data_IF_156610664816
#
_entry.id   IF_156610664816
#
_cell.length_a   1.000
_cell.length_b   1.000
_cell.length_c   1.000
_cell.angle_alpha   90.00
_cell.angle_beta   90.00
_cell.angle_gamma   90.00
#
_symmetry.space_group_name_H-M   'P 1'
#
loop_
_entity.id
_entity.type
_entity.pdbx_description
1 polymer ?
#
# COMPACT_ATOMS: atom_id res chain seq x y z
N UNK A 1 -23.93 4.06 1.41
CA UNK A 1 -23.71 5.57 0.84
C UNK A 1 -22.09 6.01 1.49
N UNK A 2 -21.09 7.07 0.88
CA UNK A 2 -20.03 7.33 1.44
C UNK A 2 -20.08 7.63 2.86
N UNK A 3 -19.15 7.45 4.33
CA UNK A 3 -18.95 7.77 4.94
C UNK A 3 -19.01 9.20 5.60
N UNK A 4 -18.23 10.39 4.64
CA UNK A 4 -17.74 11.66 4.61
C UNK A 4 -18.56 12.65 2.72
N UNK A 5 -18.80 13.29 3.08
CA UNK A 5 -18.78 13.84 1.88
C UNK A 5 -17.62 14.30 0.53
N UNK A 6 -18.17 13.61 -0.60
CA UNK A 6 -17.09 13.07 -1.68
C UNK A 6 -16.94 14.65 -2.14
N UNK A 7 -15.61 15.15 -2.38
CA UNK A 7 -15.36 16.46 -3.27
C UNK A 7 -15.05 15.64 -4.84
N UNK A 8 -16.16 16.44 -5.55
CA UNK A 8 -16.26 15.89 -6.72
C UNK A 8 -16.65 17.25 -7.63
N UNK A 9 -16.69 18.26 -7.14
CA UNK A 9 -17.06 19.73 -7.61
C UNK A 9 -15.96 20.95 -7.29
N UNK A 10 -15.37 21.55 -7.70
CA UNK A 10 -14.49 22.45 -7.44
C UNK A 10 -14.98 23.34 -6.24
N UNK A 11 -16.35 23.65 -5.95
CA UNK A 11 -16.83 24.61 -5.18
C UNK A 11 -16.70 23.41 -3.66
N UNK A 12 -16.46 22.25 -3.64
CA UNK A 12 -16.43 21.33 -2.73
C UNK A 12 -15.11 21.68 -1.91
N UNK A 13 -14.00 22.23 -2.45
CA UNK A 13 -12.55 22.82 -2.33
C UNK A 13 -12.42 24.08 -1.60
N UNK A 14 -11.84 24.01 -0.67
CA UNK A 14 -11.17 25.89 -0.10
C UNK A 14 -11.25 27.03 -1.71
N UNK A 15 -11.12 28.28 -1.81
CA UNK A 15 -11.01 28.98 -2.71
C UNK A 15 -9.26 28.82 -3.11
N UNK A 16 -8.73 29.09 -2.13
CA UNK A 16 -6.96 28.50 -2.06
C UNK A 16 -6.45 27.22 -2.70
N UNK A 17 -7.50 26.55 -3.15
CA UNK A 17 -7.01 24.79 -3.69
C UNK A 17 -7.91 24.43 -4.79
N UNK A 18 -8.86 25.26 -6.00
CA UNK A 18 -9.22 25.64 -6.56
C UNK A 18 -8.29 25.12 -7.55
N UNK A 19 -7.40 26.01 -8.17
CA UNK A 19 -5.64 25.20 -8.71
C UNK A 19 -6.03 24.28 -9.04
N UNK A 20 -5.75 23.28 -7.50
CA UNK A 20 -5.17 22.33 -7.50
C UNK A 20 -6.74 21.05 -8.11
N UNK A 21 -7.81 21.05 -7.98
CA UNK A 21 -8.59 20.64 -8.26
C UNK A 21 -8.90 20.41 -9.70
N UNK A 22 -8.92 21.68 -10.33
CA UNK A 22 -8.70 21.68 -12.30
C UNK A 22 -7.71 21.35 -12.04
N UNK A 23 -6.35 21.08 -11.76
CA UNK A 23 -5.32 19.96 -12.33
C UNK A 23 -5.67 18.95 -12.40
N UNK A 24 -5.77 18.21 -11.15
CA UNK A 24 -6.10 16.92 -11.02
C UNK A 24 -7.32 16.59 -11.62
N UNK A 25 -8.57 17.51 -11.82
CA UNK A 25 -9.61 17.24 -12.91
C UNK A 25 -8.76 16.98 -14.42
N UNK A 26 -8.56 17.81 -14.53
CA UNK A 26 -7.53 17.71 -16.38
C UNK A 26 -6.97 16.45 -16.06
N UNK A 27 -5.84 16.33 -15.19
CA UNK A 27 -5.58 14.77 -15.97
C UNK A 27 -6.27 13.74 -16.20
N UNK A 28 -7.54 13.84 -15.24
CA UNK A 28 -8.28 12.09 -15.36
C UNK A 28 -9.79 12.50 -15.95
N UNK A 29 -10.43 13.82 -16.76
CA UNK A 29 -11.35 14.29 -17.28
C UNK A 29 -12.26 14.35 -16.17
N UNK A 30 -11.89 13.86 -14.93
CA UNK A 30 -13.05 14.25 -13.60
C UNK A 30 -12.33 13.64 -12.37
N UNK A 31 -12.51 14.29 -11.27
CA UNK A 31 -12.19 13.62 -10.04
C UNK A 31 -13.25 12.39 -10.00
N UNK A 32 -12.96 11.24 -9.30
CA UNK A 32 -13.48 9.93 -9.23
C UNK A 32 -12.59 9.07 -8.25
N UNK A 33 -13.32 8.34 -7.40
CA UNK A 33 -12.51 7.23 -6.65
C UNK A 33 -12.15 7.83 -5.67
N UNK A 34 -11.04 7.40 -5.31
CA UNK A 34 -9.80 7.57 -4.35
C UNK A 34 -9.93 9.20 -4.31
N UNK A 35 -9.55 10.02 -5.17
CA UNK A 35 -9.46 11.81 -5.54
C UNK A 35 -10.77 12.19 -4.52
N UNK A 36 -11.50 11.56 -4.76
CA UNK A 36 -13.04 12.54 -3.87
C UNK A 36 -12.53 12.39 -2.51
N UNK A 37 -11.75 11.76 -2.13
CA UNK A 37 -11.24 11.40 -0.44
C UNK A 37 -10.38 12.07 -0.27
N UNK A 38 -9.26 11.40 -1.37
CA UNK A 38 -7.58 12.28 -0.85
C UNK A 38 -7.79 14.40 -0.80
N UNK A 39 -8.48 14.54 -1.41
CA UNK A 39 -8.57 15.55 -1.79
C UNK A 39 -9.31 16.69 -0.38
N UNK A 40 -9.82 16.00 0.69
CA UNK A 40 -9.94 16.26 2.05
C UNK A 40 -8.56 16.85 2.36
N UNK A 41 -7.31 16.18 1.91
CA UNK A 41 -6.05 16.90 2.31
C UNK A 41 -5.55 17.27 0.90
N UNK A 42 -5.23 18.22 0.61
CA UNK A 42 -5.05 19.07 -0.43
C UNK A 42 -3.66 18.96 -0.58
N UNK A 43 -2.80 19.14 0.07
CA UNK A 43 -1.67 19.26 0.25
C UNK A 43 -0.96 17.75 -0.02
N UNK A 44 -2.08 16.44 0.81
CA UNK A 44 -1.36 15.24 0.19
C UNK A 44 -1.79 14.75 -1.50
N UNK A 45 -3.05 15.40 -2.24
CA UNK A 45 -3.61 14.78 -2.74
C UNK A 45 -2.42 14.99 -4.43
N UNK A 46 -1.57 16.00 -4.29
CA UNK A 46 -0.85 15.83 -5.45
C UNK A 46 0.30 14.79 -5.95
N UNK A 47 1.13 14.78 -4.27
CA UNK A 47 2.23 14.06 -4.53
C UNK A 47 1.16 12.53 -4.49
N UNK A 48 0.07 11.93 -3.73
CA UNK A 48 -0.78 10.67 -3.61
C UNK A 48 -0.81 10.39 -5.78
N UNK A 49 -1.53 11.46 -6.06
CA UNK A 49 -2.28 11.36 -7.42
C UNK A 49 -0.83 10.61 -8.67
N UNK A 50 0.18 11.83 -8.49
CA UNK A 50 1.40 11.29 -8.90
C UNK A 50 1.89 9.97 -9.37
N UNK A 51 1.91 8.84 -8.40
CA UNK A 51 1.98 7.72 -8.29
C UNK A 51 0.97 7.26 -9.01
N UNK A 52 0.30 7.65 -9.22
CA UNK A 52 -0.99 6.87 -9.97
C UNK A 52 -0.59 6.98 -11.40
N UNK A 53 -0.36 8.65 -11.69
CA UNK A 53 -0.09 8.79 -12.77
C UNK A 53 1.22 8.48 -14.30
N UNK A 54 2.39 8.28 -12.63
CA UNK A 54 3.48 7.46 -13.35
C UNK A 54 3.15 5.90 -13.48
N UNK A 55 2.44 5.06 -12.91
CA UNK A 55 1.88 3.84 -13.36
C UNK A 55 1.32 3.59 -14.24
N UNK A 56 0.64 4.79 -14.46
CA UNK A 56 -0.58 4.30 -15.93
C UNK A 56 0.27 5.16 -17.40
N UNK A 57 1.12 6.06 -17.09
CA UNK A 57 1.92 6.69 -18.25
C UNK A 57 3.61 6.34 -18.60
N UNK A 58 3.98 5.82 -17.69
CA UNK A 58 5.57 5.44 -17.65
C UNK A 58 6.07 4.53 -16.77
N UNK A 59 5.10 3.59 -16.58
CA UNK A 59 6.10 2.38 -15.96
C UNK A 59 5.61 1.25 -16.98
N UNK A 60 6.93 0.60 -17.14
CA UNK A 60 7.18 -0.38 -18.24
C UNK A 60 6.57 -1.79 -17.96
N UNK A 61 5.88 -1.73 -16.78
CA UNK A 61 4.79 -3.39 -17.00
C UNK A 61 3.83 -2.85 -17.61
N UNK A 62 3.88 -3.95 -18.80
CA UNK A 62 2.46 -4.16 -19.69
C UNK A 62 1.42 -4.02 -19.33
N UNK A 63 0.52 -3.44 -19.98
CA UNK A 63 -0.79 -3.02 -19.85
C UNK A 63 -1.33 -4.34 -19.39
N UNK A 64 -1.19 -5.59 -19.96
CA UNK A 64 -2.18 -6.86 -19.42
C UNK A 64 -1.77 -7.11 -18.50
N UNK A 65 -0.39 -6.83 -17.89
CA UNK A 65 0.02 -7.68 -16.46
C UNK A 65 -0.18 -6.38 -15.66
N UNK A 66 -0.38 -5.34 -15.64
CA UNK A 66 -0.62 -4.26 -14.73
C UNK A 66 -2.14 -4.47 -14.65
N UNK A 67 -2.77 -4.49 -15.47
CA UNK A 67 -4.57 -4.66 -15.26
C UNK A 67 -4.81 -6.05 -14.32
N UNK A 68 -4.41 -6.70 -14.79
CA UNK A 68 -4.09 -8.04 -14.27
C UNK A 68 -3.77 -7.96 -12.65
N UNK A 69 -3.04 -8.02 -12.24
CA UNK A 69 -2.04 -7.16 -11.00
C UNK A 69 -3.28 -6.20 -10.33
N UNK A 70 -3.86 -5.59 -10.99
CA UNK A 70 -5.14 -4.65 -10.31
C UNK A 70 -6.59 -5.09 -10.16
N UNK A 71 -6.49 -6.10 -11.08
CA UNK A 71 -7.40 -7.09 -10.86
C UNK A 71 -7.89 -8.36 -9.71
N UNK A 72 -6.72 -8.65 -9.80
CA UNK A 72 -6.06 -9.93 -8.60
C UNK A 72 -5.99 -8.91 -7.57
N UNK A 73 -5.26 -7.65 -7.29
CA UNK A 73 -5.57 -6.71 -6.16
C UNK A 73 -6.93 -6.37 -5.47
N UNK A 74 -7.87 -5.81 -6.57
CA UNK A 74 -8.94 -5.72 -6.24
C UNK A 74 -10.22 -6.39 -5.54
N UNK A 75 -9.64 -7.92 -6.30
CA UNK A 75 -10.21 -9.66 -5.53
C UNK A 75 -9.60 -9.68 -4.21
N UNK A 76 -8.21 -9.28 -4.05
CA UNK A 76 -7.76 -10.07 -2.61
C UNK A 76 -8.16 -9.06 -1.44
N UNK A 77 -8.29 -7.56 -2.17
CA UNK A 77 -8.70 -6.35 -0.76
C UNK A 77 -10.51 -6.68 -1.20
N UNK A 78 -11.14 -7.07 -2.07
CA UNK A 78 -12.57 -7.19 -1.86
C UNK A 78 -12.96 -6.20 -2.11
N UNK A 79 -12.28 -5.19 -3.15
CA UNK A 79 -12.57 -3.88 -3.29
C UNK A 79 -13.67 -4.09 -4.39
N UNK A 80 -15.12 -3.72 -4.27
CA UNK A 80 -16.09 -3.54 -5.95
C UNK A 80 -16.09 -2.48 -6.61
N UNK A 81 -15.30 -1.37 -6.08
CA UNK A 81 -15.10 -0.27 -6.57
C UNK A 81 -13.69 -0.35 -7.62
N UNK A 82 -12.60 -1.07 -7.44
CA UNK A 82 -11.66 -1.22 -8.74
C UNK A 82 -11.78 -2.09 -8.93
N UNK A 83 -12.26 -3.54 -8.62
CA UNK A 83 -12.86 -4.67 -9.66
C UNK A 83 -14.04 -3.57 -10.56
N UNK A 84 -14.93 -3.26 -10.95
CA UNK A 84 -15.59 -2.57 -11.33
C UNK A 84 -14.97 -1.44 -12.66
N UNK A 85 -13.90 -0.67 -12.12
CA UNK A 85 -13.48 0.00 -13.01
C UNK A 85 -12.35 -1.03 -13.99
N UNK A 86 -11.38 -1.54 -13.59
CA UNK A 86 -10.43 -1.86 -13.90
C UNK A 86 -10.76 -3.61 -14.91
N UNK A 87 -11.60 -4.13 -14.67
CA UNK A 87 -12.23 -5.44 -15.86
C UNK A 87 -12.64 -5.13 -17.13
N UNK A 88 -13.19 -3.69 -17.79
CA UNK A 88 -13.31 -3.13 -18.88
C UNK A 88 -11.66 -3.18 -19.34
N UNK A 89 -10.93 -2.83 -18.62
CA UNK A 89 -9.59 -2.26 -18.68
C UNK A 89 -8.50 -3.24 -19.15
N UNK A 90 -8.88 -4.35 -18.30
CA UNK A 90 -8.03 -5.41 -18.25
C UNK A 90 -8.74 -6.02 -19.57
N UNK A 91 -9.90 -6.68 -19.96
CA UNK A 91 -10.22 -6.93 -21.03
C UNK A 91 -9.68 -6.75 -22.27
N UNK A 92 -9.43 -4.81 -22.39
CA UNK A 92 -9.22 -3.96 -23.51
C UNK A 92 -7.97 -4.29 -23.62
N UNK A 93 -6.49 -4.47 -22.63
CA UNK A 93 -5.56 -4.76 -22.78
C UNK A 93 -5.05 -6.16 -22.87
N UNK A 94 -5.81 -7.18 -23.05
CA UNK A 94 -5.75 -8.94 -23.37
C UNK A 94 -5.82 -9.51 -22.57
N UNK A 95 -6.35 -9.41 -21.25
CA UNK A 95 -6.69 -10.34 -20.80
C UNK A 95 -7.63 -10.73 -20.56
N UNK A 96 -8.02 -12.51 -20.90
CA UNK A 96 -8.71 -13.22 -20.74
C UNK A 96 -10.16 -13.54 -20.25
N UNK A 97 -11.44 -13.76 -20.67
CA UNK A 97 -12.71 -13.53 -19.69
C UNK A 97 -12.20 -15.17 -19.01
N UNK A 98 -11.40 -15.55 -19.04
CA UNK A 98 -11.04 -17.22 -18.71
C UNK A 98 -10.34 -17.12 -17.36
N UNK A 99 -9.50 -15.92 -17.42
CA UNK A 99 -8.37 -15.29 -16.51
C UNK A 99 -9.20 -14.72 -15.53
N UNK A 100 -9.68 -13.70 -16.09
CA UNK A 100 -10.84 -12.30 -15.34
C UNK A 100 -11.67 -13.39 -14.42
N UNK A 101 -12.48 -14.47 -14.96
CA UNK A 101 -13.15 -15.47 -14.13
C UNK A 101 -12.27 -15.86 -13.26
N UNK A 102 -11.22 -16.58 -13.23
CA UNK A 102 -10.42 -17.82 -12.39
C UNK A 102 -9.82 -16.37 -11.16
N UNK A 103 -9.72 -15.14 -11.66
CA UNK A 103 -9.43 -14.47 -10.63
C UNK A 103 -10.44 -13.67 -9.70
N UNK A 104 -11.66 -13.81 -10.15
CA UNK A 104 -12.89 -13.01 -9.84
C UNK A 104 -13.42 -14.04 -9.13
N UNK A 105 -13.14 -15.64 -8.86
CA UNK A 105 -13.75 -16.41 -8.12
C UNK A 105 -12.30 -17.23 -7.27
N UNK A 106 -11.40 -16.90 -7.04
CA UNK A 106 -10.74 -17.03 -6.34
C UNK A 106 -10.26 -18.76 -6.74
N UNK A 107 -10.27 -19.23 -8.56
CA UNK A 107 -9.36 -20.10 -8.58
C UNK A 107 -8.44 -20.44 -8.62
N UNK A 108 -7.68 -22.07 -8.63
CA UNK A 108 -6.75 -22.23 -9.01
C UNK A 108 -6.45 -21.67 -10.13
N UNK A 109 -5.06 -21.75 -10.64
CA UNK A 109 -4.35 -21.09 -11.91
C UNK A 109 -3.83 -21.73 -13.00
N UNK A 110 -4.48 -23.22 -12.53
CA UNK A 110 -4.78 -23.90 -13.41
C UNK A 110 -5.09 -24.03 -15.02
N UNK A 111 -4.64 -24.15 -16.29
CA UNK A 111 -5.25 -24.03 -17.93
C UNK A 111 -4.76 -22.25 -17.65
N UNK A 112 -3.76 -21.59 -17.40
CA UNK A 112 -3.73 -20.32 -17.54
C UNK A 112 -2.32 -20.15 -18.09
N UNK A 113 -1.47 -19.21 -18.60
CA UNK A 113 -0.33 -19.23 -18.86
C UNK A 113 0.59 -19.15 -18.07
N UNK A 114 1.59 -19.68 -18.27
CA UNK A 114 2.59 -19.37 -17.13
C UNK A 114 3.06 -18.31 -16.54
N UNK A 115 3.05 -16.50 -17.59
CA UNK A 115 2.86 -15.39 -17.22
C UNK A 115 1.79 -14.78 -16.45
N UNK A 116 0.13 -15.48 -16.72
CA UNK A 116 -0.69 -15.24 -15.86
C UNK A 116 -0.90 -15.69 -14.73
N UNK A 117 -0.03 -16.72 -14.64
CA UNK A 117 -0.24 -17.76 -13.59
C UNK A 117 0.82 -17.19 -12.32
N UNK A 118 2.21 -16.85 -13.01
CA UNK A 118 2.91 -16.03 -11.77
C UNK A 118 2.74 -14.58 -11.58
N UNK A 119 2.13 -13.33 -12.67
CA UNK A 119 1.51 -12.72 -11.64
C UNK A 119 0.45 -12.83 -10.68
N UNK A 120 -0.66 -13.33 -10.97
CA UNK A 120 -1.70 -13.92 -10.12
C UNK A 120 -1.20 -14.27 -9.16
N UNK A 121 -0.32 -15.39 -8.69
CA UNK A 121 0.12 -16.00 -7.42
C UNK A 121 1.38 -14.71 -7.01
N UNK A 122 1.85 -14.44 -7.68
CA UNK A 122 2.52 -13.09 -6.66
C UNK A 122 1.68 -12.33 -6.14
N UNK A 123 0.69 -11.63 -6.95
CA UNK A 123 -0.35 -10.95 -5.92
C UNK A 123 -0.99 -11.51 -4.68
N UNK A 124 -1.17 -12.37 -4.98
CA UNK A 124 -1.87 -13.36 -4.42
C UNK A 124 -1.22 -13.53 -2.57
N UNK A 125 0.21 -14.31 -2.68
CA UNK A 125 1.41 -14.54 -1.53
C UNK A 125 1.86 -13.18 -1.32
N UNK A 126 1.73 -12.07 -2.09
CA UNK A 126 2.18 -10.63 -1.10
C UNK A 126 1.09 -10.38 -0.24
N UNK A 127 -0.33 -10.63 -1.07
CA UNK A 127 -1.06 -9.49 0.17
C UNK A 127 -1.93 -10.65 0.87
N UNK A 128 -1.78 -12.19 0.86
CA UNK A 128 -2.39 -12.74 1.73
C UNK A 128 -1.10 -12.96 3.05
N UNK A 129 0.52 -13.24 2.55
CA UNK A 129 0.67 -13.92 2.95
C UNK A 129 2.15 -12.84 3.59
N UNK A 130 1.80 -11.65 2.75
CA UNK A 130 3.05 -10.44 2.91
C UNK A 130 4.71 -10.36 2.82
N UNK A 131 4.49 -11.78 1.51
CA UNK A 131 5.89 -11.92 1.18
C UNK A 131 5.80 -13.07 -0.44
N UNK A 132 6.25 -13.04 -1.18
CA UNK A 132 6.49 -13.82 -2.41
C UNK A 132 7.33 -15.17 -1.82
N UNK A 133 6.95 -15.96 -2.40
CA UNK A 133 7.92 -17.62 -2.65
C UNK A 133 9.30 -17.19 -3.73
N UNK A 134 9.99 -18.02 -3.29
CA UNK A 134 11.23 -17.48 -4.26
C UNK A 134 11.60 -18.24 -5.64
N UNK A 135 10.34 -19.04 -6.18
CA UNK A 135 10.05 -19.25 -7.42
C UNK A 135 9.41 -18.56 -8.46
N UNK A 136 8.68 -18.48 -7.32
CA UNK A 136 7.77 -17.41 -8.13
C UNK A 136 7.90 -15.74 -8.40
N UNK A 137 8.94 -15.78 -7.13
CA UNK A 137 9.82 -14.03 -7.75
C UNK A 137 10.89 -14.58 -8.44
N UNK A 138 11.80 -15.75 -8.81
CA UNK A 138 12.38 -15.78 -9.58
C UNK A 138 12.08 -15.92 -10.83
N UNK A 139 10.88 -16.66 -11.14
CA UNK A 139 9.97 -17.10 -12.51
C UNK A 139 10.05 -15.55 -12.99
N UNK A 140 9.30 -14.62 -12.23
CA UNK A 140 9.15 -13.44 -12.77
C UNK A 140 10.02 -12.45 -13.22
N UNK A 141 11.47 -12.99 -12.41
CA UNK A 141 12.64 -12.24 -12.59
C UNK A 141 13.51 -12.47 -13.94
N UNK A 142 13.66 -13.83 -14.22
CA UNK A 142 14.03 -14.55 -15.42
C UNK A 142 13.18 -14.54 -16.93
N UNK A 143 11.90 -13.60 -16.69
CA UNK A 143 11.29 -12.79 -17.57
C UNK A 143 11.38 -11.48 -17.76
N UNK A 144 12.25 -10.42 -16.67
CA UNK A 144 11.32 -9.43 -16.40
C UNK A 144 12.81 -8.77 -15.98
N UNK A 145 12.89 -7.17 -16.01
CA UNK A 145 14.21 -6.71 -15.50
C UNK A 145 13.87 -6.67 -13.48
N UNK A 146 15.19 -6.61 -13.04
CA UNK A 146 14.63 -5.49 -11.70
C UNK A 146 13.50 -3.96 -11.52
N UNK A 147 13.74 -3.59 -12.54
CA UNK A 147 12.61 -2.53 -12.58
C UNK A 147 11.26 -2.99 -12.73
N UNK A 148 10.91 -3.45 -14.09
CA UNK A 148 9.65 -4.20 -14.20
C UNK A 148 9.17 -4.64 -12.96
N UNK A 149 9.53 -5.26 -12.40
CA UNK A 149 9.28 -6.42 -10.76
C UNK A 149 8.93 -5.24 -9.87
N UNK A 150 9.96 -4.19 -9.43
CA UNK A 150 9.49 -3.10 -8.95
C UNK A 150 8.46 -2.39 -9.25
N UNK A 151 8.46 -1.91 -10.37
CA UNK A 151 7.24 -1.44 -10.45
C UNK A 151 5.44 -2.00 -10.47
N UNK A 152 5.81 -3.38 -11.03
CA UNK A 152 4.50 -4.54 -10.41
C UNK A 152 4.42 -4.57 -9.05
N UNK A 153 5.80 -4.36 -8.22
CA UNK A 153 4.91 -4.47 -6.72
C UNK A 153 4.40 -3.55 -6.43
N UNK A 154 4.82 -2.29 -6.91
CA UNK A 154 4.20 -0.87 -6.45
C UNK A 154 3.38 -0.73 -7.06
N UNK A 155 2.39 -1.18 -8.36
CA UNK A 155 1.28 -0.44 -8.91
C UNK A 155 0.06 -2.17 -7.79
N UNK A 156 0.80 -2.98 -7.43
CA UNK A 156 -0.27 -4.22 -6.50
C UNK A 156 -0.36 -3.53 -5.01
N UNK A 157 0.98 -2.64 -4.53
CA UNK A 157 0.99 -1.45 -3.19
C UNK A 157 -0.27 -0.54 -3.29
N UNK A 158 0.35 0.01 -4.44
CA UNK A 158 -0.65 0.91 -4.82
C UNK A 158 -1.78 0.80 -4.78
N UNK A 159 -2.69 0.08 -5.39
CA UNK A 159 -3.90 -0.44 -5.37
C UNK A 159 -4.47 -1.25 -3.82
N UNK A 160 -3.59 -1.53 -3.59
CA UNK A 160 -3.98 -2.37 -1.66
C UNK A 160 -4.30 -1.09 -1.13
N UNK A 161 -3.93 -0.11 -1.18
CA UNK A 161 -3.80 1.61 -0.69
C UNK A 161 -5.01 2.10 -0.91
N UNK A 162 -5.22 2.58 -2.19
CA UNK A 162 -6.83 2.83 -2.73
C UNK A 162 -7.84 1.75 -2.58
N UNK A 163 -7.67 0.63 -2.23
CA UNK A 163 -8.39 -0.04 -1.70
C UNK A 163 -9.04 0.15 -0.72
N UNK A 164 -7.68 0.36 0.32
CA UNK A 164 -8.03 0.77 1.40
C UNK A 164 -9.03 1.77 1.58
N UNK A 165 -8.49 3.28 1.25
CA UNK A 165 -9.49 3.83 1.15
C UNK A 165 -11.15 4.07 0.35
N UNK A 166 -10.76 3.87 -0.28
CA UNK A 166 -12.22 3.44 -0.74
C UNK A 166 -12.89 2.30 0.14
N UNK A 167 -12.68 1.29 0.51
CA UNK A 167 -13.83 0.22 1.57
C UNK A 167 -13.63 1.21 3.02
N UNK A 168 -12.79 1.77 3.58
CA UNK A 168 -12.53 2.29 4.66
C UNK A 168 -13.93 3.73 4.90
N UNK A 169 -13.89 4.34 3.84
CA UNK A 169 -15.05 5.31 3.08
C UNK A 169 -15.82 5.05 2.99
N UNK A 170 -16.60 3.69 2.02
CA UNK A 170 -17.39 3.04 2.16
C UNK A 170 -17.71 3.84 0.69
N UNK A 171 -16.67 4.51 -0.45
CA UNK A 171 -16.96 4.95 -1.67
C UNK A 171 -17.75 3.35 -2.87
N UNK A 172 -18.45 3.87 -3.29
CA UNK A 172 -19.30 2.58 -4.03
C UNK A 172 -19.15 3.39 -5.84
N UNK A 173 -18.94 2.47 -6.56
CA UNK A 173 -19.20 3.25 -7.99
C UNK A 173 -20.59 3.92 -8.24
N UNK A 174 -20.50 4.80 -9.40
CA UNK A 174 -21.65 5.56 -9.64
C UNK A 174 -22.70 4.20 -10.27
N UNK A 175 -22.05 3.51 -11.02
CA UNK A 175 -22.42 2.68 -12.10
C UNK A 175 -21.99 1.14 -12.29
N UNK A 176 -22.92 0.21 -11.94
CA UNK A 176 -22.38 -1.06 -11.55
C UNK A 176 -22.42 -1.75 -13.21
N UNK A 177 -21.35 -1.76 -13.78
CA UNK A 177 -20.86 -2.42 -15.12
C UNK A 177 -20.34 -4.06 -14.85
N UNK A 178 -19.66 -4.01 -13.81
CA UNK A 178 -18.94 -5.22 -13.41
C UNK A 178 -19.11 -5.90 -11.54
N UNK A 179 -19.64 -6.52 -11.17
CA UNK A 179 -20.02 -6.94 -10.13
C UNK A 179 -18.95 -7.83 -9.73
N UNK A 180 -18.17 -7.65 -8.49
CA UNK A 180 -17.29 -8.54 -7.48
C UNK A 180 -17.99 -8.93 -6.57
N UNK A 181 -18.75 -10.56 -6.47
CA UNK A 181 -19.14 -11.56 -5.57
C UNK A 181 -18.59 -12.08 -4.57
N UNK A 182 -19.26 -12.18 -3.49
CA UNK A 182 -18.47 -12.65 -2.45
C UNK A 182 -18.38 -14.00 -2.32
N UNK A 183 -16.70 -13.77 -2.56
CA UNK A 183 -16.34 -15.44 -2.27
C UNK A 183 -15.48 -15.47 -1.32
N UNK A 184 -16.01 -16.24 -0.31
CA UNK A 184 -15.05 -16.69 0.64
C UNK A 184 -13.34 -16.97 0.36
N UNK A 185 -12.70 -16.37 1.12
CA UNK A 185 -11.18 -16.82 0.95
C UNK A 185 -10.92 -18.12 1.66
N UNK A 186 -10.38 -19.02 1.01
CA UNK A 186 -10.26 -20.21 1.34
C UNK A 186 -9.25 -20.17 2.86
N UNK A 187 -9.13 -20.96 3.54
CA UNK A 187 -8.52 -20.74 5.05
C UNK A 187 -7.30 -21.03 4.82
N UNK A 188 -6.44 -20.27 5.02
CA UNK A 188 -5.04 -19.69 5.09
C UNK A 188 -4.93 -21.11 6.18
N UNK A 189 -4.08 -22.11 6.02
CA UNK A 189 -3.33 -23.11 6.50
C UNK A 189 -2.45 -22.13 7.64
N UNK A 190 -2.30 -22.16 8.63
CA UNK A 190 -1.25 -22.01 9.89
C UNK A 190 -0.24 -20.84 8.69
N UNK A 191 0.22 -19.65 8.80
CA UNK A 191 1.35 -19.62 8.38
C UNK A 191 2.17 -19.82 8.71
N UNK A 192 3.18 -20.59 7.62
CA UNK A 192 4.42 -21.74 8.00
C UNK A 192 5.31 -20.34 8.66
N UNK A 193 6.33 -20.98 9.48
CA UNK A 193 6.97 -20.48 10.09
C UNK A 193 8.34 -19.82 9.43
N UNK A 194 7.83 -18.56 9.03
CA UNK A 194 8.84 -17.84 8.56
C UNK A 194 10.27 -18.43 8.63
N UNK A 195 11.24 -19.00 7.36
CA UNK A 195 12.48 -18.49 7.50
C UNK A 195 13.01 -16.89 7.38
N UNK A 196 13.75 -16.65 8.58
CA UNK A 196 14.78 -15.16 8.40
C UNK A 196 14.57 -14.70 7.03
N UNK A 197 14.67 -13.68 6.73
CA UNK A 197 14.64 -13.19 5.58
C UNK A 197 16.70 -13.28 5.20
N UNK A 198 16.62 -13.40 4.09
CA UNK A 198 17.81 -13.59 3.53
C UNK A 198 18.44 -12.27 2.93
N UNK A 199 19.53 -12.84 2.30
CA UNK A 199 19.97 -10.84 1.37
C UNK A 199 18.75 -11.03 0.44
N UNK A 200 18.65 -9.24 0.18
CA UNK A 200 18.12 -8.63 -0.84
C UNK A 200 17.55 -9.80 -2.21
N UNK A 201 16.62 -10.14 -2.61
CA UNK A 201 17.01 -10.96 -4.25
C UNK A 201 17.40 -10.05 -5.07
N UNK A 202 17.29 -8.63 -5.24
CA UNK A 202 18.02 -7.92 -6.59
C UNK A 202 19.07 -7.43 -5.20
N UNK A 203 19.94 -6.78 -6.39
CA UNK A 203 21.27 -5.99 -6.01
C UNK A 203 20.55 -4.43 -5.47
N UNK A 204 20.67 -4.12 -4.18
CA UNK A 204 20.39 -3.09 -4.28
C UNK A 204 21.18 -1.37 -4.55
N UNK A 205 20.28 -0.89 -5.43
CA UNK A 205 21.17 0.96 -5.80
C UNK A 205 21.22 1.64 -4.75
N UNK A 206 22.61 1.99 -3.87
CA UNK A 206 22.83 2.41 -2.84
C UNK A 206 24.08 3.51 -3.03
N UNK A 207 24.78 3.44 -4.40
CA UNK A 207 25.84 4.39 -4.97
C UNK A 207 25.26 4.97 -5.88
N UNK A 208 24.98 6.32 -6.47
CA UNK A 208 25.33 7.57 -7.34
C UNK A 208 25.68 6.91 -8.85
N UNK A 209 26.86 6.44 -8.72
CA UNK A 209 27.50 5.99 -10.01
C UNK A 209 26.66 4.51 -10.84
N UNK A 210 25.83 4.21 -9.90
CA UNK A 210 25.14 3.12 -10.16
C UNK A 210 23.62 3.43 -10.93
N UNK A 211 23.81 4.46 -10.63
CA UNK A 211 22.47 5.49 -11.44
C UNK A 211 22.79 6.35 -12.70
N UNK A 212 21.67 6.14 -13.81
CA UNK A 212 22.30 6.71 -14.84
C UNK A 212 21.84 8.62 -14.95
N UNK A 213 22.93 8.86 -15.34
CA UNK A 213 23.41 10.01 -15.11
C UNK A 213 21.88 10.90 -15.70
N UNK A 214 21.16 10.88 -16.34
CA UNK A 214 19.99 11.49 -16.21
C UNK A 214 19.29 11.33 -14.84
N UNK A 215 18.98 10.59 -14.49
CA UNK A 215 18.51 10.39 -12.95
C UNK A 215 19.31 10.69 -11.46
N UNK A 216 20.88 11.02 -11.46
CA UNK A 216 21.72 11.58 -10.53
C UNK A 216 21.22 12.30 -9.32
N UNK A 217 20.49 13.36 -10.25
CA UNK A 217 19.51 14.68 -9.64
C UNK A 217 19.00 13.97 -8.60
N UNK A 218 18.22 12.70 -8.97
CA UNK A 218 16.71 11.72 -8.01
C UNK A 218 17.29 11.45 -7.11
N UNK A 219 18.93 10.68 -7.68
CA UNK A 219 19.73 9.72 -6.21
C UNK A 219 20.01 10.87 -5.33
N UNK A 220 20.31 12.16 -5.60
CA UNK A 220 20.78 13.18 -4.94
C UNK A 220 19.57 13.52 -3.47
N UNK A 221 19.14 13.83 -4.56
CA UNK A 221 17.38 14.07 -3.76
C UNK A 221 16.86 13.40 -2.06
N UNK A 222 17.11 12.15 -2.99
CA UNK A 222 17.00 11.07 -1.94
C UNK A 222 18.10 10.57 -0.54
N UNK A 223 19.05 11.34 -0.83
CA UNK A 223 20.35 10.71 -0.41
C UNK A 223 20.17 12.45 0.53
N UNK A 224 19.90 13.08 0.42
CA UNK A 224 20.06 14.46 1.32
C UNK A 224 17.91 14.58 2.25
N UNK A 225 17.60 13.80 1.74
CA UNK A 225 16.24 13.87 2.58
C UNK A 225 16.48 12.81 3.18
N UNK A 226 17.07 11.72 3.16
CA UNK A 226 17.41 10.33 4.08
C UNK A 226 18.14 9.97 4.41
N UNK A 227 19.43 11.27 4.51
CA UNK A 227 20.93 10.68 4.78
C UNK A 227 21.41 9.89 4.44
N UNK A 228 20.90 8.91 3.31
CA UNK A 228 21.47 8.02 2.31
C UNK A 228 20.47 6.91 1.58
N UNK A 229 21.09 6.85 0.42
CA UNK A 229 19.96 5.15 -0.26
C UNK A 229 20.14 4.37 0.04
N UNK A 230 19.08 3.76 0.88
CA UNK A 230 19.16 2.47 1.14
C UNK A 230 17.85 1.85 1.87
N UNK A 231 17.36 0.52 1.71
CA UNK A 231 16.39 0.16 2.26
C UNK A 231 15.49 0.12 1.17
N UNK A 232 14.32 0.46 1.29
CA UNK A 232 12.97 0.54 0.60
C UNK A 232 13.16 1.43 -0.48
N UNK A 233 14.32 2.48 0.02
CA UNK A 233 14.64 3.42 -1.51
C UNK A 233 16.10 2.80 -2.80
N UNK A 234 16.84 2.54 -1.97
CA UNK A 234 17.64 1.36 -2.75
C UNK A 234 17.09 0.08 -3.58
N UNK A 235 15.79 -0.28 -3.52
CA UNK A 235 15.19 -1.30 -4.13
C UNK A 235 14.25 -0.14 -5.35
N UNK A 236 13.29 0.84 -4.59
CA UNK A 236 12.82 1.60 -5.54
C UNK A 236 13.38 2.33 -6.87
N UNK A 237 15.29 3.11 -6.52
CA UNK A 237 15.67 3.69 -7.61
C UNK A 237 15.99 3.38 -8.43
N UNK A 238 15.69 1.15 -8.65
CA UNK A 238 15.72 0.57 -10.06
C UNK A 238 14.88 1.23 -11.17
N UNK A 239 13.97 1.69 -10.21
CA UNK A 239 12.79 3.11 -11.11
C UNK A 239 12.79 4.09 -10.52
N UNK A 240 13.93 5.46 -10.85
CA UNK A 240 14.50 6.59 -10.12
C UNK A 240 13.10 7.31 -10.30
N UNK A 241 12.17 7.42 -11.18
CA UNK A 241 11.16 8.57 -11.15
C UNK A 241 9.71 8.07 -10.38
N UNK A 242 9.75 6.67 -10.23
CA UNK A 242 9.11 6.19 -9.14
C UNK A 242 9.56 6.61 -7.70
N UNK A 243 10.83 5.98 -7.37
CA UNK A 243 11.01 6.21 -6.03
C UNK A 243 11.32 7.86 -5.58
N UNK A 244 11.17 8.99 -6.78
CA UNK A 244 11.10 10.33 -6.41
C UNK A 244 9.30 10.69 -5.80
N UNK A 245 8.31 9.68 -6.18
CA UNK A 245 7.32 10.13 -6.08
C UNK A 245 7.26 9.07 -5.06
N UNK A 246 7.90 8.44 -4.31
CA UNK A 246 7.78 7.67 -3.23
C UNK A 246 7.96 8.34 -2.00
N UNK A 247 8.95 9.28 -2.36
CA UNK A 247 9.93 10.11 -1.50
C UNK A 247 8.83 11.31 -1.43
N UNK A 248 8.29 12.02 -2.58
CA UNK A 248 7.25 12.89 -2.03
C UNK A 248 6.32 12.67 -1.16
N UNK A 249 5.33 11.66 -1.38
CA UNK A 249 4.38 10.95 -0.21
C UNK A 249 4.92 10.73 0.97
N UNK A 250 5.92 10.03 0.88
CA UNK A 250 6.25 10.00 2.35
C UNK A 250 6.62 11.22 3.00
N UNK A 251 7.39 12.12 2.27
CA UNK A 251 7.68 13.47 3.01
C UNK A 251 6.77 14.17 3.81
N UNK A 252 5.44 13.96 2.75
CA UNK A 252 4.48 14.90 3.38
C UNK A 252 3.75 14.11 4.61
N UNK A 253 3.85 13.12 4.42
CA UNK A 253 3.18 12.19 5.60
C UNK A 253 3.77 11.91 6.60
N UNK A 254 5.12 12.26 6.93
CA UNK A 254 6.09 12.14 7.85
C UNK A 254 5.92 13.72 8.20
N UNK A 255 5.88 14.73 7.55
CA UNK A 255 6.53 16.14 8.23
C UNK A 255 5.84 17.28 7.78
N UNK A 256 4.54 17.36 6.99
CA UNK A 256 3.65 17.79 6.61
C UNK A 256 1.97 18.11 6.32
N UNK A 257 1.94 16.35 7.17
CA UNK A 257 0.88 16.06 7.82
C UNK A 257 0.07 16.77 9.03
N UNK A 258 -0.84 16.64 9.28
CA UNK A 258 -1.85 17.11 10.17
C UNK A 258 -1.61 15.71 11.53
N UNK A 259 -0.80 14.75 11.64
CA UNK A 259 -0.77 13.59 12.11
C UNK A 259 -0.04 14.38 13.19
N UNK A 260 -0.49 13.73 14.53
CA UNK A 260 0.71 14.04 15.67
C UNK A 260 1.91 13.35 15.47
N UNK A 261 2.96 13.55 16.28
CA UNK A 261 3.92 12.45 16.00
C UNK A 261 3.94 11.29 16.58
N UNK A 262 3.40 10.79 17.68
CA UNK A 262 2.85 9.82 18.44
C UNK A 262 1.89 8.64 17.58
N UNK A 263 0.76 9.71 17.21
CA UNK A 263 -0.22 9.05 16.50
C UNK A 263 0.50 8.45 15.21
N UNK A 264 1.11 8.85 14.16
CA UNK A 264 1.37 8.96 13.42
C UNK A 264 2.54 7.44 13.32
N UNK A 265 3.39 7.51 14.36
CA UNK A 265 4.64 6.41 14.75
C UNK A 265 3.61 5.37 15.15
N UNK A 266 2.68 5.11 15.67
CA UNK A 266 1.84 4.17 16.46
C UNK A 266 1.34 3.45 14.84
N UNK A 267 0.62 4.18 14.00
CA UNK A 267 0.00 4.01 12.31
C UNK A 267 1.43 3.01 11.96
N UNK A 268 2.33 3.49 12.20
CA UNK A 268 3.47 3.07 11.58
C UNK A 268 4.32 1.59 11.67
N UNK A 269 4.36 1.72 12.83
CA UNK A 269 4.67 0.27 13.62
C UNK A 269 3.46 -1.00 13.43
N UNK A 270 2.27 -0.05 13.85
CA UNK A 270 0.87 -1.02 13.62
C UNK A 270 0.91 -1.78 12.06
N UNK A 271 1.11 -0.71 11.37
CA UNK A 271 1.14 -1.25 9.79
C UNK A 271 2.51 -2.23 9.68
N UNK A 272 3.54 -2.04 10.10
CA UNK A 272 4.84 -3.21 10.28
C UNK A 272 4.86 -4.21 10.90
N UNK A 273 3.95 -4.32 11.75
CA UNK A 273 3.18 -5.66 12.20
C UNK A 273 2.30 -6.47 11.55
N UNK A 274 1.10 -5.74 10.90
CA UNK A 274 0.14 -6.45 10.25
C UNK A 274 0.76 -6.92 8.63
N UNK A 275 2.05 -6.11 8.54
CA UNK A 275 2.22 -6.58 7.35
C UNK A 275 3.49 -7.37 7.66
N UNK A 276 3.89 -7.56 8.89
CA UNK A 276 5.24 -8.55 8.99
C UNK A 276 6.74 -7.99 8.39
N UNK A 277 6.65 -6.66 8.47
CA UNK A 277 7.65 -6.12 8.13
C UNK A 277 8.65 -5.99 9.32
N UNK A 278 10.00 -6.59 9.24
CA UNK A 278 10.91 -6.36 10.43
C UNK A 278 11.38 -4.99 9.96
N UNK A 279 12.15 -4.66 8.94
CA UNK A 279 12.83 -3.05 8.24
C UNK A 279 12.06 -2.57 8.99
N UNK A 280 10.55 -2.15 8.43
CA UNK A 280 9.88 -1.23 9.02
C UNK A 280 10.12 -0.97 10.72
N UNK A 281 9.66 -1.84 11.43
CA UNK A 281 9.41 -1.98 12.82
C UNK A 281 11.06 -1.91 13.28
N UNK A 282 12.50 -2.18 12.51
CA UNK A 282 13.40 -1.85 13.49
C UNK A 282 13.76 -0.85 12.91
N UNK A 283 13.25 0.80 11.85
CA UNK A 283 13.52 1.92 12.15
C UNK A 283 12.36 2.63 12.68
N UNK A 284 10.99 2.21 12.99
CA UNK A 284 10.44 3.22 13.37
C UNK A 284 9.92 2.59 15.30
N UNK A 285 10.08 1.30 15.45
CA UNK A 285 9.50 1.25 16.84
C UNK A 285 10.81 2.24 17.98
N UNK A 286 11.91 2.51 17.67
CA UNK A 286 12.74 3.88 18.43
C UNK A 286 12.14 4.88 18.20
N UNK A 287 11.99 5.50 17.22
CA UNK A 287 11.16 6.30 16.80
C UNK A 287 9.64 6.73 17.29
N UNK A 288 8.51 5.86 17.86
CA UNK A 288 7.59 5.87 18.50
C UNK A 288 7.89 5.89 19.90
N UNK A 289 8.78 5.23 20.29
CA UNK A 289 9.42 5.65 21.84
C UNK A 289 9.45 7.18 22.12
N UNK A 290 10.49 7.53 20.76
CA UNK A 290 10.63 9.10 21.13
C UNK A 290 9.67 9.96 20.68
N UNK A 291 8.65 9.82 20.26
CA UNK A 291 7.35 10.40 19.92
C UNK A 291 6.43 10.40 21.43
N UNK A 292 6.85 9.41 22.31
CA UNK A 292 5.93 9.40 23.43
C UNK A 292 5.60 7.97 23.93
N UNK A 293 5.39 7.33 23.07
CA UNK A 293 4.70 6.14 23.51
C UNK A 293 5.03 5.00 24.60
N UNK A 294 4.39 4.69 25.32
CA UNK A 294 5.15 3.85 26.47
C UNK A 294 5.24 2.36 25.86
N UNK A 295 5.72 1.81 26.87
CA UNK A 295 6.68 0.21 26.07
C UNK A 295 5.56 -0.52 26.43
N UNK A 296 4.91 -0.15 27.11
CA UNK A 296 3.00 -1.23 27.02
C UNK A 296 2.53 -1.31 25.89
N UNK A 297 2.33 0.09 25.28
CA UNK A 297 1.75 0.25 23.62
C UNK A 297 2.84 -0.71 22.86
N UNK A 298 4.10 -0.01 22.39
CA UNK A 298 4.85 -1.03 21.62
C UNK A 298 5.22 -2.42 21.62
N UNK A 299 4.56 -2.79 22.76
CA UNK A 299 4.61 -4.52 22.85
C UNK A 299 3.59 -4.60 22.74
N UNK A 300 2.41 -4.09 23.13
CA UNK A 300 1.08 -4.71 22.46
C UNK A 300 1.09 -4.15 20.93
N UNK A 301 1.21 -4.11 20.47
CA UNK A 301 1.79 -3.89 19.05
C UNK A 301 1.97 -4.75 18.03
N UNK A 302 3.57 -4.87 19.17
CA UNK A 302 4.62 -6.00 18.33
C UNK A 302 4.21 -7.43 18.39
N UNK A 303 3.33 -7.58 19.79
CA UNK A 303 3.07 -8.82 19.86
C UNK A 303 2.05 -9.41 19.56
N UNK A 304 0.87 -8.74 19.26
CA UNK A 304 -0.27 -8.72 18.72
C UNK A 304 -1.39 -8.73 20.14
N UNK A 305 -0.69 -8.26 21.06
CA UNK A 305 -1.82 -8.33 22.26
C UNK A 305 -2.73 -7.55 22.28
N UNK A 306 -3.51 -7.94 23.58
CA UNK A 306 -4.95 -6.98 23.83
C UNK A 306 -4.67 -5.43 24.08
N UNK A 307 -5.31 -5.06 23.04
CA UNK A 307 -5.89 -3.35 23.22
C UNK A 307 -6.50 -2.90 24.43
N UNK A 308 -7.26 -3.58 25.36
CA UNK A 308 -8.57 -3.10 26.32
C UNK A 308 -7.45 -2.27 27.33
N UNK A 309 -6.14 -2.62 27.87
CA UNK A 309 -5.70 -1.78 28.26
C UNK A 309 -5.27 -0.36 28.30
N UNK A 310 -5.13 0.07 26.55
CA UNK A 310 -4.75 1.05 26.27
C UNK A 310 -5.38 2.45 26.23
N UNK A 311 -5.24 3.43 26.19
CA UNK A 311 -5.42 4.74 26.10
C UNK A 311 -6.21 4.82 24.78
N UNK A 312 -7.36 4.70 24.95
CA UNK A 312 -8.33 5.39 24.08
C UNK A 312 -8.26 5.32 22.37
N UNK A 313 -7.00 6.32 22.58
CA UNK A 313 -6.73 7.38 20.96
C UNK A 313 -6.38 6.12 20.70
N UNK A 314 -4.62 5.88 21.34
CA UNK A 314 -4.01 4.95 20.42
C UNK A 314 -4.75 3.36 20.27
N UNK A 315 -5.35 2.66 21.02
CA UNK A 315 -5.82 1.60 21.17
C UNK A 315 -7.14 1.57 19.69
N UNK A 316 -7.95 2.72 19.69
CA UNK A 316 -8.58 3.33 18.24
C UNK A 316 -7.91 3.27 17.22
N UNK A 317 -6.49 4.24 16.75
CA UNK A 317 -5.57 3.99 15.98
C UNK A 317 -4.88 2.41 15.41
N UNK A 318 -4.57 1.84 16.37
CA UNK A 318 -4.26 0.31 16.40
C UNK A 318 -5.28 -0.18 15.79
N UNK A 319 -6.83 -0.26 16.55
CA UNK A 319 -7.49 -1.01 15.94
C UNK A 319 -8.17 -0.85 14.29
N UNK A 320 -8.04 0.28 14.38
CA UNK A 320 -8.23 0.69 12.38
C UNK A 320 -6.95 0.15 11.73
N UNK A 321 -5.72 0.50 11.69
CA UNK A 321 -4.54 -0.45 11.02
C UNK A 321 -4.91 -1.84 11.04
N UNK A 322 -5.61 -2.14 12.06
CA UNK A 322 -5.93 -3.93 12.00
C UNK A 322 -7.05 -4.15 11.22
N UNK A 323 -7.72 -3.52 11.80
CA UNK A 323 -9.43 -4.11 10.52
C UNK A 323 -8.86 -3.69 8.88
N UNK A 324 -8.47 -2.28 8.76
CA UNK A 324 -7.79 -2.09 7.35
C UNK A 324 -7.18 -3.31 6.51
N UNK A 325 -6.11 -3.79 7.64
CA UNK A 325 -5.14 -4.60 7.05
C UNK A 325 -5.32 -6.49 6.77
N UNK A 326 -6.56 -6.75 8.13
CA UNK A 326 -7.01 -7.82 7.96
C UNK A 326 -8.57 -8.04 7.31
N UNK A 327 -9.40 -7.29 7.40
CA UNK A 327 -10.66 -7.14 7.09
C UNK A 327 -10.89 -6.82 5.84
N UNK A 328 -10.28 -5.44 5.63
CA UNK A 328 -10.02 -4.99 4.09
C UNK A 328 -11.25 -3.77 4.46
N UNK A 329 -11.44 -3.49 5.28
CA UNK A 329 -13.32 -2.26 5.90
C UNK A 329 -12.73 -2.22 7.56
N UNK A 330 -13.11 -0.79 7.94
CA UNK A 330 -13.20 -0.63 9.21
C UNK A 330 -14.60 -0.73 9.49
N UNK A 331 -14.97 -0.95 10.86
CA UNK A 331 -16.55 -1.08 11.58
C UNK A 331 -16.79 0.38 11.55
N UNK A 332 -17.75 0.72 11.54
CA UNK A 332 -18.49 1.80 11.52
C UNK A 332 -18.34 2.94 12.85
N UNK A 333 -18.81 2.56 14.26
CA UNK A 333 -18.63 2.95 15.32
C UNK A 333 -17.07 3.56 15.97
N UNK A 334 -15.88 2.38 15.11
CA UNK A 334 -14.68 2.72 15.24
C UNK A 334 -13.92 3.90 14.08
N UNK A 335 -14.74 3.74 13.26
CA UNK A 335 -14.72 5.19 12.12
C UNK A 335 -15.01 6.50 12.49
N UNK A 336 -16.13 6.48 13.06
CA UNK A 336 -16.94 7.20 13.75
C UNK A 336 -16.53 8.11 14.83
N UNK A 337 -15.94 7.62 15.53
CA UNK A 337 -14.92 8.25 16.83
C UNK A 337 -13.88 8.85 16.57
N UNK A 338 -13.12 8.20 15.32
CA UNK A 338 -11.87 8.88 14.93
C UNK A 338 -12.23 9.96 14.15
N UNK A 339 -13.10 9.91 13.15
CA UNK A 339 -13.68 11.15 12.44
C UNK A 339 -14.16 12.03 13.63
N UNK A 340 -15.07 11.78 14.48
CA UNK A 340 -15.11 12.68 15.52
C UNK A 340 -14.52 13.68 16.05
N UNK A 341 -12.97 12.47 16.96
CA UNK A 341 -12.27 13.27 17.20
C UNK A 341 -11.36 13.98 16.42
N UNK A 342 -11.00 13.39 15.13
CA UNK A 342 -9.59 13.99 14.70
C UNK A 342 -10.33 15.28 13.49
N UNK A 343 -11.33 14.33 12.86
CA UNK A 343 -11.76 15.33 11.49
C UNK A 343 -11.44 14.13 10.25
N UNK A 344 -12.61 14.53 9.11
CA UNK A 344 -11.78 13.94 8.14
C UNK A 344 -10.78 14.28 7.60
N UNK A 345 -10.09 15.38 7.40
CA UNK A 345 -8.85 15.21 6.68
C UNK A 345 -7.25 14.49 7.48
N UNK A 346 -7.53 14.62 8.60
CA UNK A 346 -6.66 13.74 9.18
C UNK A 346 -6.92 12.00 9.45
N UNK A 347 -8.46 12.05 9.46
CA UNK A 347 -8.56 10.14 9.00
C UNK A 347 -8.38 9.89 7.63
N UNK A 348 -8.38 11.03 6.96
CA UNK A 348 -7.65 10.62 5.27
C UNK A 348 -6.03 10.48 5.02
N UNK A 349 -5.52 11.51 5.70
CA UNK A 349 -3.88 10.91 5.95
C UNK A 349 -3.37 9.97 7.14
N UNK A 350 -4.47 9.26 7.99
CA UNK A 350 -3.84 8.43 8.57
C UNK A 350 -4.36 7.27 7.73
N UNK A 351 -5.31 7.33 6.95
CA UNK A 351 -5.37 6.09 5.92
C UNK A 351 -4.75 6.19 4.71
N UNK A 352 -3.98 6.90 4.05
CA UNK A 352 -2.95 6.98 3.31
C UNK A 352 -1.55 6.71 3.82
N UNK A 353 -1.36 7.46 5.16
CA UNK A 353 -0.17 6.56 5.78
C UNK A 353 -0.11 5.46 5.97
N UNK A 354 -1.21 4.35 6.64
CA UNK A 354 -1.00 2.97 6.52
C UNK A 354 -0.93 2.18 5.24
N UNK A 355 -1.82 3.02 4.14
CA UNK A 355 -1.64 2.49 2.55
C UNK A 355 -0.01 2.93 2.08
N UNK A 356 0.83 3.82 2.12
CA UNK A 356 1.79 4.34 1.91
C UNK A 356 2.64 3.50 2.49
N UNK A 357 2.95 3.02 4.10
CA UNK A 357 3.49 2.26 4.45
C UNK A 357 3.39 0.59 4.16
N UNK A 358 2.11 0.47 3.48
CA UNK A 358 1.45 -0.67 2.91
C UNK A 358 2.78 -1.08 1.80
N UNK A 359 2.99 -0.17 0.71
CA UNK A 359 3.83 -0.16 -0.98
C UNK A 359 4.71 -0.31 0.23
N UNK A 360 5.89 0.20 0.77
CA UNK A 360 7.04 0.46 1.63
C UNK A 360 7.24 -1.07 2.08
N UNK A 361 6.23 -1.91 2.68
CA UNK A 361 6.18 -3.14 3.50
C UNK A 361 6.22 -3.95 1.85
N UNK A 362 5.32 -4.02 0.95
CA UNK A 362 5.31 -5.20 -0.14
C UNK A 362 6.83 -4.35 -0.54
N UNK A 363 7.40 -3.57 -0.79
CA UNK A 363 8.77 -3.60 -1.52
C UNK A 363 9.33 -4.43 -0.70
N UNK A 364 9.72 -3.80 0.79
CA UNK A 364 10.75 -4.69 1.64
C UNK A 364 10.28 -5.57 1.70
N UNK A 365 9.55 -6.61 1.54
CA UNK A 365 8.95 -7.83 1.86
C UNK A 365 9.48 -8.95 0.60
N UNK A 366 8.77 -8.57 -0.21
CA UNK A 366 9.01 -8.98 -1.84
C UNK A 366 10.48 -9.26 -2.18
N UNK A 367 10.83 -7.81 -1.90
CA UNK A 367 12.37 -8.53 -2.39
C UNK A 367 13.59 -8.36 -1.20
N UNK A 368 13.39 -8.93 0.01
CA UNK A 368 13.51 -9.53 1.21
C UNK A 368 14.82 -8.37 1.73
N UNK A 369 14.33 -7.26 1.87
CA UNK A 369 15.33 -6.68 2.52
C UNK A 369 15.50 -6.49 3.97
N UNK A 370 16.20 -7.26 4.16
CA UNK A 370 16.47 -7.55 5.90
C UNK A 370 16.81 -5.93 6.72
N UNK A 371 16.40 -5.55 7.82
CA UNK A 371 17.34 -4.50 8.50
C UNK A 371 18.03 -4.76 9.22
N UNK A 372 19.06 -3.89 10.05
CA UNK A 372 20.60 -4.31 10.14
C UNK A 372 20.80 -5.42 11.27
N UNK A 373 21.56 -6.07 11.72
CA UNK A 373 21.56 -7.71 12.46
C UNK A 373 21.50 -7.27 13.83
N UNK A 374 21.59 -6.32 14.48
CA UNK A 374 21.84 -5.62 15.83
C UNK A 374 20.56 -4.61 15.82
N UNK A 375 19.22 -4.67 15.03
CA UNK A 375 17.91 -4.01 14.95
C UNK A 375 17.22 -4.54 15.92
N UNK A 376 16.27 -4.12 16.88
CA UNK A 376 14.96 -4.52 17.24
C UNK A 376 14.20 -5.12 16.26
N UNK A 377 14.00 -7.16 16.78
CA UNK A 377 13.53 -7.71 15.92
C UNK A 377 12.25 -7.48 16.44
N UNK A 378 11.11 -8.08 14.74
CA UNK A 378 9.69 -8.26 14.65
C UNK A 378 10.09 -9.81 14.54
N UNK A 379 8.87 -10.16 15.81
CA UNK A 379 8.86 -11.51 15.85
C UNK A 379 7.59 -12.32 14.58
N UNK A 380 8.69 -12.63 13.95
CA UNK A 380 7.19 -13.19 12.41
C UNK A 380 6.38 -14.65 13.18
N UNK A 381 5.83 -14.58 12.40
CA UNK A 381 4.49 -16.27 12.31
C UNK A 381 3.89 -16.20 13.62
N UNK A 382 4.08 -15.46 14.09
CA UNK A 382 2.55 -15.82 15.62
C UNK A 382 1.78 -15.44 14.97
N UNK A 383 0.87 -17.00 15.04
CA UNK A 383 -0.13 -17.43 14.67
C UNK A 383 -1.39 -16.02 15.30
N UNK A 384 -2.13 -15.71 14.61
CA UNK A 384 -3.41 -14.44 15.26
C UNK A 384 -3.91 -15.34 16.47
N UNK A 385 -4.07 -15.30 17.52
CA UNK A 385 -4.45 -15.64 18.48
C UNK A 385 -6.11 -15.49 17.93
N UNK A 386 -6.97 -16.31 17.25
CA UNK A 386 -7.95 -16.74 17.24
C UNK A 386 -9.28 -15.65 18.16
N UNK A 387 -9.33 -14.24 17.85
CA UNK A 387 -10.93 -13.99 18.47
C UNK A 387 -12.03 -14.87 17.93
#
# INVERSE_FOLDING_TARGET
>A
MARVKLIVNRDDVALKDHALFEELAALRGRISGPSTIVLHSPGLARPWNEISEFLHRHSIVEPEYAELAVCATARERDCGYIWNAHVPLARKAGVSVATIDTVRDRRPTAGLSASETSVITYVRQLIQNNRVESDVFTQLLQGHTPQWLVELTVWIGRYQALAGILNAFEVTPTMLAEELPAVPRAATAAAPVRAPLGAPRVTPITRRDQVQERHRAIFDTVAEGRGSVRGPFGILMHSPLLCRRHLDVGTFLRFNSGLEADSRELAIIATAREKDCPYIWAAHAPTARQAGLSAAIVSAVRDRGDLAGLPSVERDIVDYTRQLAQQNAVGAALFDRLQGRHGVPWLVELTCLIGHYGIVASVLNAFEVAPAPDAEPLPLGTTRKGT
#
